data_IF_754437683929
#
_entry.id   IF_754437683929
#
_cell.length_a   1.000
_cell.length_b   1.000
_cell.length_c   1.000
_cell.angle_alpha   90.00
_cell.angle_beta   90.00
_cell.angle_gamma   90.00
#
_symmetry.space_group_name_H-M   'P 1'
#
loop_
_entity.id
_entity.type
_entity.pdbx_description
1 polymer ?
#
# COMPACT_ATOMS: atom_id res chain seq x y z
N UNK A 1 -27.04 -22.99 -38.99
CA UNK A 1 -26.67 -23.21 -37.91
C UNK A 1 -27.97 -22.89 -36.64
N UNK A 2 -27.73 -23.66 -35.75
CA UNK A 2 -28.74 -23.50 -34.85
C UNK A 2 -28.93 -22.57 -33.83
N UNK A 3 -29.58 -22.00 -33.51
CA UNK A 3 -30.13 -20.97 -32.99
C UNK A 3 -30.03 -21.03 -31.53
N UNK A 4 -29.20 -22.03 -30.68
CA UNK A 4 -29.55 -22.30 -29.19
C UNK A 4 -28.88 -21.27 -28.36
N UNK A 5 -29.52 -21.40 -27.54
CA UNK A 5 -28.80 -20.47 -26.05
C UNK A 5 -27.72 -20.77 -26.26
N UNK A 6 -26.38 -22.27 -25.82
CA UNK A 6 -25.62 -22.03 -26.19
C UNK A 6 -24.48 -20.90 -27.06
N UNK A 7 -25.13 -21.23 -28.40
CA UNK A 7 -24.38 -20.34 -29.80
C UNK A 7 -24.35 -18.84 -28.53
N UNK A 8 -25.24 -19.00 -28.61
CA UNK A 8 -25.70 -17.62 -28.08
C UNK A 8 -24.64 -16.62 -26.42
N UNK A 9 -24.58 -17.50 -25.77
CA UNK A 9 -23.46 -17.47 -24.37
C UNK A 9 -22.19 -17.62 -25.46
N UNK A 10 -21.71 -18.09 -26.82
CA UNK A 10 -20.41 -17.73 -27.09
C UNK A 10 -20.20 -16.23 -27.96
N UNK A 11 -21.54 -15.65 -28.16
CA UNK A 11 -21.08 -14.84 -29.24
C UNK A 11 -22.16 -13.29 -28.49
N UNK A 12 -21.71 -13.46 -27.45
CA UNK A 12 -22.31 -11.78 -26.47
C UNK A 12 -21.46 -10.99 -27.21
N UNK A 13 -22.33 -9.63 -27.62
CA UNK A 13 -21.79 -8.21 -28.28
C UNK A 13 -20.78 -8.04 -26.86
N UNK A 14 -19.12 -7.05 -27.25
CA UNK A 14 -18.50 -6.46 -26.70
C UNK A 14 -18.76 -5.39 -25.94
N UNK A 15 -20.22 -4.93 -26.80
CA UNK A 15 -20.84 -3.56 -26.35
C UNK A 15 -21.20 -3.77 -24.69
N UNK A 16 -22.29 -5.36 -24.64
CA UNK A 16 -22.99 -5.57 -23.24
C UNK A 16 -21.49 -6.05 -22.11
N UNK A 17 -20.92 -6.25 -22.99
CA UNK A 17 -19.64 -6.73 -21.87
C UNK A 17 -18.92 -5.32 -20.79
N UNK A 18 -18.61 -4.55 -22.08
CA UNK A 18 -18.17 -3.53 -21.38
C UNK A 18 -19.36 -2.38 -20.71
N UNK A 19 -20.52 -2.83 -21.07
CA UNK A 19 -21.47 -1.97 -20.42
C UNK A 19 -21.97 -2.61 -18.84
N UNK A 20 -21.93 -3.83 -18.97
CA UNK A 20 -21.77 -4.60 -17.64
C UNK A 20 -20.70 -3.85 -16.52
N UNK A 21 -19.34 -4.29 -17.34
CA UNK A 21 -18.09 -3.66 -16.45
C UNK A 21 -18.12 -2.57 -16.13
N UNK A 22 -18.43 -1.60 -16.80
CA UNK A 22 -18.47 -0.05 -16.47
C UNK A 22 -19.62 0.04 -15.06
N UNK A 23 -20.86 -0.77 -15.29
CA UNK A 23 -21.41 -1.05 -13.86
C UNK A 23 -20.91 -1.43 -13.12
N UNK A 24 -20.01 -2.53 -13.03
CA UNK A 24 -19.42 -2.94 -11.94
C UNK A 24 -18.68 -2.49 -11.29
N UNK A 25 -17.83 -1.61 -12.03
CA UNK A 25 -16.98 -0.65 -11.65
C UNK A 25 -17.65 0.68 -10.96
N UNK A 26 -18.60 1.18 -11.34
CA UNK A 26 -19.14 2.38 -10.91
C UNK A 26 -19.62 1.50 -9.56
N UNK A 27 -20.62 1.04 -9.27
CA UNK A 27 -21.41 0.16 -7.89
C UNK A 27 -20.46 0.63 -6.76
N UNK A 28 -19.33 -0.16 -6.96
CA UNK A 28 -18.07 0.25 -5.25
C UNK A 28 -17.82 1.58 -4.98
N UNK A 29 -18.16 2.39 -5.98
CA UNK A 29 -17.54 3.89 -6.14
C UNK A 29 -18.46 4.15 -5.40
N UNK A 30 -19.54 4.42 -6.08
CA UNK A 30 -21.10 5.06 -5.98
C UNK A 30 -21.35 4.62 -4.31
N UNK A 31 -21.57 3.81 -3.89
CA UNK A 31 -22.11 2.93 -3.44
C UNK A 31 -21.04 2.51 -2.18
N UNK A 32 -21.50 2.54 -0.87
CA UNK A 32 -20.25 2.21 0.38
C UNK A 32 -20.14 0.76 0.28
N UNK A 33 -20.15 -0.05 -0.95
CA UNK A 33 -20.04 -1.32 -0.31
C UNK A 33 -18.52 -1.77 -0.42
N UNK A 34 -18.38 -2.32 0.88
CA UNK A 34 -16.75 -2.60 1.08
C UNK A 34 -17.17 -4.22 1.48
N UNK A 35 -16.93 -5.65 -0.02
CA UNK A 35 -16.62 -6.75 0.64
C UNK A 35 -16.19 -7.30 1.75
N UNK A 36 -16.62 -7.79 2.67
CA UNK A 36 -15.33 -8.16 3.87
C UNK A 36 -14.72 -8.89 3.03
N UNK A 37 -13.34 -8.04 3.11
CA UNK A 37 -12.14 -8.65 2.53
C UNK A 37 -11.27 -9.88 4.18
N UNK A 38 -11.27 -10.69 3.32
CA UNK A 38 -10.01 -11.78 3.97
C UNK A 38 -8.51 -10.74 4.23
N UNK A 39 -8.10 -10.45 5.19
CA UNK A 39 -6.72 -9.50 5.17
C UNK A 39 -5.62 -10.93 4.58
N UNK A 40 -4.65 -10.56 3.78
CA UNK A 40 -3.51 -11.55 3.41
C UNK A 40 -2.80 -11.50 4.75
N UNK A 41 -1.94 -12.27 4.95
CA UNK A 41 -1.42 -12.98 5.88
C UNK A 41 -0.37 -11.54 6.07
N UNK A 42 0.51 -11.51 5.03
CA UNK A 42 1.43 -10.17 5.03
C UNK A 42 0.51 -8.99 5.76
N UNK A 43 -0.39 -8.58 4.67
CA UNK A 43 -1.48 -7.37 5.43
C UNK A 43 -1.45 -7.17 6.74
N UNK A 44 -1.77 -8.59 7.95
CA UNK A 44 -1.97 -9.16 8.85
C UNK A 44 -0.75 -8.77 9.89
N UNK A 45 0.41 -9.29 9.08
CA UNK A 45 1.18 -9.17 10.08
C UNK A 45 1.84 -7.92 9.95
N UNK A 46 1.95 -6.78 9.06
CA UNK A 46 2.07 -5.08 8.81
C UNK A 46 1.48 -4.62 9.56
N UNK A 47 0.02 -4.70 9.98
CA UNK A 47 -0.68 -4.44 11.07
C UNK A 47 -0.16 -4.19 12.32
N UNK A 48 -0.29 -5.88 12.38
CA UNK A 48 0.32 -6.29 13.75
C UNK A 48 2.02 -5.82 14.27
N UNK A 49 2.66 -5.88 13.37
CA UNK A 49 4.16 -4.86 13.51
C UNK A 49 3.79 -3.45 14.02
N UNK A 50 3.30 -2.44 13.45
CA UNK A 50 2.53 -1.38 13.79
C UNK A 50 1.89 -0.89 15.34
N UNK A 51 1.50 -2.02 15.19
CA UNK A 51 0.47 -2.11 16.69
C UNK A 51 1.71 -2.64 17.97
N UNK A 52 2.42 -3.60 17.40
CA UNK A 52 3.41 -3.68 18.49
C UNK A 52 4.30 -2.71 18.52
N UNK A 53 4.85 -1.75 17.38
CA UNK A 53 5.65 -0.71 17.90
C UNK A 53 5.11 0.34 18.79
N UNK A 54 3.44 0.58 18.14
CA UNK A 54 2.42 1.85 19.14
C UNK A 54 2.94 1.00 20.68
N UNK A 55 2.94 -0.29 20.95
CA UNK A 55 2.68 -0.47 22.71
C UNK A 55 4.13 -1.05 23.01
N UNK A 56 4.84 -1.35 22.41
CA UNK A 56 6.50 -1.12 22.75
C UNK A 56 7.69 -0.29 22.60
N UNK A 57 7.16 0.51 21.72
CA UNK A 57 8.28 1.53 21.37
C UNK A 57 7.61 3.16 21.04
N UNK A 58 6.83 3.80 21.86
CA UNK A 58 5.69 4.91 20.90
C UNK A 58 6.77 5.80 21.00
N UNK A 59 7.65 5.96 21.41
CA UNK A 59 8.44 6.99 21.61
C UNK A 59 9.48 7.41 20.31
N UNK A 60 9.61 5.91 19.91
CA UNK A 60 10.64 5.89 18.82
C UNK A 60 9.67 6.54 17.45
N UNK A 61 10.74 6.68 16.56
CA UNK A 61 10.46 7.51 15.03
C UNK A 61 10.48 6.17 14.22
N UNK A 62 9.35 6.24 13.11
CA UNK A 62 8.98 5.85 11.91
C UNK A 62 9.22 6.65 10.78
N UNK A 63 10.25 5.63 10.33
CA UNK A 63 10.21 6.35 8.49
C UNK A 63 9.46 6.09 8.21
N UNK A 64 8.96 6.92 7.42
CA UNK A 64 7.86 6.44 6.00
C UNK A 64 8.61 7.55 4.79
N UNK A 65 9.37 6.04 4.01
CA UNK A 65 10.04 6.28 2.67
C UNK A 65 8.61 6.06 1.65
N UNK A 66 9.04 7.16 0.72
CA UNK A 66 7.75 7.45 -0.10
C UNK A 66 8.49 7.57 -1.67
N UNK A 67 8.54 6.56 -2.66
CA UNK A 67 9.18 6.23 -3.94
C UNK A 67 8.56 5.76 -4.98
N UNK A 68 7.54 6.72 -5.36
CA UNK A 68 6.77 6.21 -6.39
C UNK A 68 5.82 7.63 -7.08
N UNK A 69 5.58 7.03 -8.58
CA UNK A 69 5.64 8.31 -9.70
C UNK A 69 3.99 8.43 -9.86
N UNK A 70 3.77 8.95 -10.49
CA UNK A 70 2.14 9.39 -11.44
C UNK A 70 1.39 7.94 -12.09
N UNK A 71 2.50 6.93 -12.53
CA UNK A 71 1.65 6.01 -13.12
C UNK A 71 1.96 4.57 -12.16
N UNK A 72 2.48 5.09 -10.88
CA UNK A 72 1.62 3.73 -9.88
C UNK A 72 1.01 4.48 -8.83
N UNK A 73 0.77 5.74 -9.09
CA UNK A 73 -0.36 6.38 -7.77
C UNK A 73 -1.81 5.56 -7.47
N UNK A 74 -1.68 4.95 -8.64
CA UNK A 74 -3.07 4.25 -8.54
C UNK A 74 -3.05 3.36 -7.38
N UNK A 75 -1.73 2.66 -6.75
CA UNK A 75 -1.95 1.62 -5.80
C UNK A 75 -1.07 2.18 -4.67
N UNK A 76 0.05 2.81 -4.72
CA UNK A 76 1.23 3.44 -4.01
C UNK A 76 0.72 4.53 -2.87
N UNK A 77 0.11 5.72 -3.64
CA UNK A 77 -0.92 6.34 -2.91
C UNK A 77 -2.38 5.90 -1.06
N UNK A 78 -2.32 4.85 -1.92
CA UNK A 78 -3.57 4.19 -1.01
C UNK A 78 -2.66 3.68 0.05
N UNK A 79 -2.11 2.89 -0.25
CA UNK A 79 -0.79 2.00 0.85
C UNK A 79 -0.36 3.35 1.94
N UNK A 80 0.44 4.22 1.01
CA UNK A 80 1.24 5.53 2.22
C UNK A 80 -0.16 6.00 3.00
N UNK A 81 -1.42 6.30 2.27
CA UNK A 81 -2.45 6.70 3.36
C UNK A 81 -2.98 6.05 4.58
N UNK A 82 -3.14 4.38 4.20
CA UNK A 82 -3.33 3.51 5.07
C UNK A 82 -2.32 3.50 5.58
N UNK A 83 -1.43 3.53 5.65
CA UNK A 83 -0.32 3.81 6.28
C UNK A 83 -0.09 4.89 7.74
N UNK A 84 0.04 6.10 7.13
CA UNK A 84 -0.21 6.82 7.69
C UNK A 84 -1.20 7.44 8.58
N UNK A 85 -2.36 6.90 8.00
CA UNK A 85 -3.78 6.91 8.94
C UNK A 85 -3.31 6.32 10.18
N UNK A 86 -2.97 4.73 9.82
CA UNK A 86 -2.80 3.91 11.79
C UNK A 86 -1.87 4.80 12.10
N UNK A 87 -0.66 5.14 11.74
CA UNK A 87 0.88 6.02 12.42
C UNK A 87 -0.32 7.14 13.66
N UNK A 88 -0.97 8.01 13.08
CA UNK A 88 -1.72 9.12 13.62
C UNK A 88 -2.68 8.81 14.53
N UNK A 89 -3.57 7.48 14.13
CA UNK A 89 -4.61 7.04 15.16
C UNK A 89 -4.02 6.28 16.40
N UNK A 90 -2.55 5.80 16.50
CA UNK A 90 -2.14 5.53 17.63
C UNK A 90 -0.90 6.38 17.74
N UNK A 91 -0.83 7.54 17.18
CA UNK A 91 -0.37 8.31 17.91
C UNK A 91 1.46 8.26 18.28
N UNK A 92 1.73 7.45 16.79
CA UNK A 92 3.23 7.27 16.53
C UNK A 92 3.66 8.21 15.95
N UNK A 93 5.02 8.88 16.47
CA UNK A 93 6.03 10.04 15.49
C UNK A 93 6.13 9.46 14.11
N UNK A 94 6.66 10.36 13.53
CA UNK A 94 6.89 9.53 12.63
C UNK A 94 7.99 10.84 10.77
N UNK A 95 8.67 10.48 10.34
CA UNK A 95 9.48 11.15 9.53
C UNK A 95 9.43 10.76 7.65
N UNK A 96 8.83 11.74 6.71
CA UNK A 96 8.77 11.42 5.87
C UNK A 96 10.03 11.73 4.81
N UNK A 97 10.40 10.54 4.62
CA UNK A 97 11.59 10.49 3.02
C UNK A 97 11.21 10.46 2.26
N UNK A 98 11.91 11.02 0.78
CA UNK A 98 11.88 10.33 -0.35
C UNK A 98 12.80 10.39 -1.22
N UNK A 99 13.51 9.45 -2.20
CA UNK A 99 14.11 9.62 -3.57
C UNK A 99 13.45 10.16 -4.51
N UNK A 100 12.14 10.89 -4.73
CA UNK A 100 11.40 11.55 -5.60
C UNK A 100 10.90 12.50 -5.24
N UNK A 101 11.38 14.08 -5.94
CA UNK A 101 10.83 15.30 -5.95
C UNK A 101 9.49 15.63 -5.79
N UNK A 102 8.86 14.58 -6.93
CA UNK A 102 7.02 14.90 -7.09
C UNK A 102 6.62 14.10 -5.66
N UNK A 103 7.30 12.80 -5.56
CA UNK A 103 6.23 12.18 -4.44
C UNK A 103 6.73 12.90 -3.32
N UNK A 104 7.81 13.58 -3.32
CA UNK A 104 7.75 14.10 -1.50
C UNK A 104 6.72 15.46 -1.41
N UNK A 105 6.51 15.91 -2.29
CA UNK A 105 5.34 16.92 -2.58
C UNK A 105 3.84 16.45 -2.48
N UNK A 106 3.57 15.11 -3.13
CA UNK A 106 2.13 14.56 -2.98
C UNK A 106 1.97 14.19 -1.81
N UNK A 107 2.80 13.60 -1.24
CA UNK A 107 2.97 12.61 -0.37
C UNK A 107 2.62 13.63 1.55
N UNK A 108 3.60 14.84 0.98
CA UNK A 108 3.21 15.92 2.45
C UNK A 108 1.82 16.39 2.20
N UNK A 109 1.20 17.07 0.87
CA UNK A 109 0.53 18.10 0.89
C UNK A 109 -0.88 17.33 0.41
N UNK A 110 -0.75 15.80 -0.26
CA UNK A 110 -2.32 15.34 -0.45
C UNK A 110 -2.42 13.71 0.57
N UNK A 111 -1.31 13.39 1.17
CA UNK A 111 -1.89 12.52 2.34
C UNK A 111 -1.48 13.41 3.50
N UNK A 112 -0.57 13.37 3.96
CA UNK A 112 -0.29 14.12 5.41
C UNK A 112 -1.03 14.96 5.96
N UNK A 113 -0.52 16.07 5.46
CA UNK A 113 -1.34 17.16 5.34
C UNK A 113 -3.06 17.42 6.06
N UNK A 114 -4.05 16.64 4.99
CA UNK A 114 -5.02 16.47 5.04
C UNK A 114 -5.50 15.45 6.32
N UNK A 115 -4.63 14.24 6.72
CA UNK A 115 -4.80 13.49 7.91
C UNK A 115 -4.22 14.13 8.81
N UNK A 116 -3.24 14.96 8.92
CA UNK A 116 -3.24 15.67 10.11
C UNK A 116 -3.73 16.71 10.49
N UNK A 117 -4.64 17.69 9.77
CA UNK A 117 -5.89 18.30 10.06
C UNK A 117 -6.57 17.21 10.63
N UNK A 118 -7.17 16.26 10.47
CA UNK A 118 -8.49 15.21 10.38
C UNK A 118 -8.15 14.80 11.92
N UNK A 119 -6.55 14.65 12.22
CA UNK A 119 -6.21 13.63 13.43
C UNK A 119 -5.60 14.82 14.71
N UNK A 120 -5.59 16.15 13.63
CA UNK A 120 -4.54 16.35 15.07
C UNK A 120 -3.23 16.63 15.09
N UNK A 121 -2.64 16.08 14.63
CA UNK A 121 -1.27 15.98 13.89
C UNK A 121 -0.39 17.63 13.81
N UNK A 122 0.34 18.01 14.67
CA UNK A 122 1.37 19.20 14.27
C UNK A 122 2.70 19.34 13.95
N UNK A 123 3.33 19.76 12.89
CA UNK A 123 3.69 19.42 12.30
C UNK A 123 5.86 20.25 12.98
N UNK A 124 5.96 19.06 13.21
CA UNK A 124 7.85 19.76 14.27
C UNK A 124 7.45 19.10 15.36
N UNK A 125 6.13 18.60 15.70
CA UNK A 125 5.18 18.34 16.89
C UNK A 125 5.61 16.69 16.82
N UNK A 126 4.79 16.53 15.82
CA UNK A 126 4.40 14.58 16.23
C UNK A 126 4.88 13.99 14.67
N UNK A 127 5.18 14.96 13.82
CA UNK A 127 5.73 14.55 11.96
C UNK A 127 6.75 15.49 11.82
N UNK A 128 7.65 15.25 11.02
CA UNK A 128 8.53 15.77 10.43
C UNK A 128 8.62 15.76 9.29
N UNK A 129 9.08 16.54 8.00
CA UNK A 129 9.04 15.58 6.21
C UNK A 129 10.77 16.04 5.94
N UNK A 130 11.75 15.08 6.03
CA UNK A 130 13.17 14.76 6.10
C UNK A 130 13.42 15.77 4.56
N UNK A 131 12.52 15.90 3.33
CA UNK A 131 12.63 16.24 2.15
C UNK A 131 12.97 15.15 1.01
N UNK A 132 13.15 15.65 -0.05
CA UNK A 132 14.15 14.97 -1.33
C UNK A 132 15.35 14.53 -1.27
N UNK A 133 16.00 13.49 -1.20
CA UNK A 133 17.54 12.76 -1.35
C UNK A 133 17.19 12.87 -2.91
N UNK A 134 18.10 13.25 -3.47
CA UNK A 134 19.00 12.60 -5.21
C UNK A 134 18.89 11.16 -4.86
N UNK A 135 18.58 10.36 -5.97
CA UNK A 135 18.58 9.03 -6.18
C UNK A 135 20.12 8.36 -5.66
N UNK A 136 21.62 9.42 -6.71
CA UNK A 136 22.51 8.35 -6.46
C UNK A 136 22.97 8.94 -4.66
N UNK A 137 22.39 9.44 -3.71
CA UNK A 137 22.65 9.59 -2.62
C UNK A 137 21.58 8.51 -1.27
N UNK A 138 21.40 7.52 -1.90
CA UNK A 138 20.40 6.56 -1.57
C UNK A 138 20.92 6.03 -0.60
N UNK A 139 22.28 5.35 -1.22
CA UNK A 139 22.84 4.30 -0.35
C UNK A 139 23.95 5.08 0.82
N UNK A 140 24.22 6.32 0.33
CA UNK A 140 25.13 7.11 1.30
C UNK A 140 24.12 7.71 2.31
N UNK A 141 23.06 7.73 2.24
CA UNK A 141 21.55 8.22 2.91
C UNK A 141 21.60 7.14 3.87
N UNK A 142 21.08 6.22 3.53
CA UNK A 142 20.78 4.93 4.55
C UNK A 142 21.94 4.75 5.56
N UNK A 143 23.24 4.44 5.15
CA UNK A 143 24.56 4.15 5.68
C UNK A 143 24.83 5.14 6.75
N UNK A 144 23.74 6.35 6.55
CA UNK A 144 24.29 8.01 7.11
C UNK A 144 23.18 7.95 8.65
N UNK A 145 22.01 7.07 8.16
CA UNK A 145 20.58 7.13 9.30
C UNK A 145 21.36 5.87 10.26
N UNK A 146 22.17 5.18 9.91
CA UNK A 146 22.45 4.42 11.22
C UNK A 146 23.04 4.85 11.89
N UNK A 147 24.14 5.91 11.93
CA UNK A 147 25.13 6.40 12.88
C UNK A 147 24.73 7.36 13.16
N UNK A 148 24.08 8.53 12.23
CA UNK A 148 23.80 9.52 12.86
C UNK A 148 22.78 10.39 11.90
N UNK A 149 21.89 9.90 11.95
CA UNK A 149 20.13 10.49 11.83
C UNK A 149 20.46 12.53 11.54
N UNK A 150 20.72 13.30 12.39
CA UNK A 150 20.88 14.41 12.50
C UNK A 150 21.88 15.05 11.23
N UNK A 151 23.04 14.84 11.65
CA UNK A 151 24.66 14.73 10.72
C UNK A 151 23.84 15.16 8.80
N UNK A 152 22.98 13.58 9.15
CA UNK A 152 22.71 12.91 7.04
C UNK A 152 21.66 13.66 6.78
N UNK A 153 20.92 14.05 7.73
CA UNK A 153 19.42 14.57 7.20
C UNK A 153 19.58 16.45 7.52
N UNK A 154 20.23 16.47 8.03
CA UNK A 154 20.23 18.10 8.48
C UNK A 154 19.46 19.09 8.16
N UNK A 155 18.26 18.94 7.40
CA UNK A 155 17.64 20.08 7.89
C UNK A 155 16.60 19.06 7.23
N UNK A 156 15.06 20.01 7.39
CA UNK A 156 13.73 19.31 6.90
C UNK A 156 13.23 19.82 5.62
N UNK A 157 12.43 19.81 5.21
CA UNK A 157 12.28 20.42 3.86
C UNK A 157 11.80 21.86 3.97
N UNK A 158 11.25 22.17 4.58
CA UNK A 158 11.10 23.83 4.68
C UNK A 158 12.58 24.78 5.54
N UNK A 159 14.20 24.03 4.93
CA UNK A 159 14.86 24.09 5.83
C UNK A 159 15.47 24.75 6.85
N UNK A 160 15.01 24.25 7.97
CA UNK A 160 15.15 23.97 9.84
C UNK A 160 15.67 23.43 10.11
N UNK A 161 16.58 23.20 10.93
CA UNK A 161 17.92 22.63 11.12
C UNK A 161 16.98 21.74 12.24
N UNK A 162 17.33 19.85 12.29
CA UNK A 162 16.58 19.19 12.72
C UNK A 162 16.81 19.00 14.34
N UNK A 163 17.62 19.33 14.82
CA UNK A 163 18.23 19.68 16.05
C UNK A 163 17.10 20.92 16.63
N UNK A 164 16.19 21.96 15.72
CA UNK A 164 15.68 22.59 16.70
C UNK A 164 13.91 22.01 16.08
N UNK A 165 14.07 20.60 15.63
CA UNK A 165 12.34 20.66 15.62
C UNK A 165 12.10 19.18 16.54
N UNK A 166 10.90 19.48 17.92
CA UNK A 166 10.58 18.88 18.85
C UNK A 166 10.71 17.53 18.67
N UNK A 167 9.98 16.64 17.67
CA UNK A 167 10.07 15.48 17.54
C UNK A 167 11.15 14.69 17.00
N UNK A 168 12.52 15.44 16.66
CA UNK A 168 13.61 15.26 16.69
C UNK A 168 14.69 14.97 18.23
N UNK A 169 14.08 15.69 18.74
CA UNK A 169 14.65 15.46 19.69
C UNK A 169 15.22 14.07 20.58
N UNK A 170 16.09 13.23 20.74
CA UNK A 170 16.45 12.34 21.13
C UNK A 170 16.73 11.14 20.01
N UNK A 171 16.35 11.80 19.07
CA UNK A 171 16.41 10.71 17.74
C UNK A 171 18.00 10.99 17.26
N UNK A 172 18.67 9.95 16.96
CA UNK A 172 20.30 10.14 16.96
C UNK A 172 20.20 9.55 15.62
N UNK A 173 20.07 7.52 15.75
CA UNK A 173 20.60 6.69 15.24
C UNK A 173 19.57 5.78 14.78
N UNK A 174 19.71 4.56 14.31
CA UNK A 174 18.66 3.54 13.88
C UNK A 174 18.17 2.90 14.70
N UNK A 175 18.89 2.73 16.21
CA UNK A 175 18.28 3.03 17.14
C UNK A 175 17.13 3.42 17.36
N UNK A 176 16.87 4.65 17.96
CA UNK A 176 15.90 5.67 17.77
C UNK A 176 14.58 5.35 16.66
N UNK A 177 14.95 4.34 16.23
CA UNK A 177 13.83 3.77 14.92
C UNK A 177 13.05 3.01 15.02
N UNK A 178 11.58 3.08 15.15
CA UNK A 178 10.89 1.68 15.24
C UNK A 178 10.24 1.01 14.52
N UNK A 179 10.01 1.48 13.48
CA UNK A 179 9.75 0.86 12.17
C UNK A 179 10.46 1.91 10.78
N UNK A 180 10.71 0.93 9.80
CA UNK A 180 10.84 1.56 8.33
C UNK A 180 9.61 1.08 7.51
N UNK A 181 9.01 1.72 6.66
CA UNK A 181 7.78 1.41 5.62
C UNK A 181 8.59 2.09 4.45
N UNK A 182 8.14 1.22 3.37
CA UNK A 182 8.72 1.69 1.93
C UNK A 182 7.63 1.27 1.21
N UNK A 183 7.49 2.27 0.44
CA UNK A 183 6.32 2.34 -0.63
C UNK A 183 6.67 3.00 -1.64
N UNK A 184 7.08 2.20 -2.55
CA UNK A 184 7.71 1.81 -3.74
C UNK A 184 7.41 1.17 -5.07
N UNK A 185 7.29 1.27 -6.16
CA UNK A 185 7.53 0.21 -7.41
C UNK A 185 8.30 0.09 -7.68
N UNK A 186 9.49 0.41 -6.88
CA UNK A 186 11.41 0.13 -7.52
C UNK A 186 11.76 -1.17 -6.60
N UNK A 187 12.65 -1.25 -6.99
CA UNK A 187 13.64 -2.68 -6.55
C UNK A 187 14.63 -2.50 -5.27
N UNK A 188 14.29 -1.47 -4.41
CA UNK A 188 14.77 -0.77 -2.80
C UNK A 188 14.80 -1.26 -1.99
N UNK A 189 14.22 -2.29 -1.62
CA UNK A 189 13.51 -2.94 -0.20
C UNK A 189 15.33 -3.43 0.50
N UNK A 190 15.94 -4.04 -0.97
CA UNK A 190 17.19 -5.18 -0.06
C UNK A 190 18.11 -4.20 0.19
N UNK A 191 17.99 -3.31 -0.32
CA UNK A 191 19.28 -1.81 0.40
C UNK A 191 18.83 -1.16 1.58
N UNK A 192 17.38 -1.33 1.76
CA UNK A 192 16.76 -1.01 3.27
C UNK A 192 17.27 -1.99 4.29
N UNK A 193 17.39 -3.11 3.77
CA UNK A 193 17.09 -4.46 4.33
C UNK A 193 18.69 -5.26 4.72
N UNK A 194 19.73 -4.55 3.88
CA UNK A 194 21.01 -4.72 3.42
C UNK A 194 22.08 -3.34 4.27
N UNK A 195 21.36 -2.51 4.45
CA UNK A 195 22.23 -1.46 5.03
C UNK A 195 21.84 -0.41 6.41
N UNK A 196 20.32 -0.94 6.64
CA UNK A 196 19.78 0.03 7.44
C UNK A 196 18.92 -1.36 8.58
N UNK A 197 18.49 -1.98 8.18
CA UNK A 197 18.18 -3.22 8.76
C UNK A 197 18.66 -4.01 9.22
N UNK A 198 18.63 -4.97 10.40
CA UNK A 198 19.62 -5.59 11.41
C UNK A 198 19.19 -6.60 12.17
N UNK A 199 18.90 -8.11 11.56
CA UNK A 199 18.30 -8.89 12.69
C UNK A 199 16.25 -8.44 12.77
N UNK A 200 15.73 -8.08 12.19
CA UNK A 200 14.80 -7.76 12.23
C UNK A 200 14.33 -6.13 13.11
N UNK A 201 15.40 -5.36 13.26
CA UNK A 201 15.54 -4.75 14.15
C UNK A 201 16.23 -3.27 13.29
N UNK A 202 15.18 -1.71 13.41
CA UNK A 202 13.91 -1.79 13.23
C UNK A 202 13.42 -2.62 12.40
N UNK A 203 12.46 -3.25 12.52
CA UNK A 203 11.19 -3.46 11.92
C UNK A 203 10.89 -2.96 10.42
N UNK A 204 11.07 -3.77 9.17
CA UNK A 204 10.77 -3.33 7.59
C UNK A 204 9.80 -3.82 7.21
N UNK A 205 8.78 -2.44 6.80
CA UNK A 205 7.34 -2.96 6.68
C UNK A 205 7.53 -2.46 4.62
N UNK A 206 6.89 -3.25 4.05
CA UNK A 206 6.71 -2.82 2.67
C UNK A 206 5.77 -2.76 2.07
N UNK A 207 5.16 -2.22 1.12
CA UNK A 207 4.38 -1.79 0.42
C UNK A 207 4.47 -1.58 -1.56
N UNK A 208 4.76 -2.21 -1.59
CA UNK A 208 5.33 -2.36 -3.51
C UNK A 208 3.85 -2.53 -3.87
N UNK A 209 4.67 -1.83 -5.34
CA UNK A 209 3.13 -2.27 -6.46
C UNK A 209 2.57 -4.07 -7.02
N UNK A 210 1.45 -4.19 -6.91
CA UNK A 210 1.26 -5.63 -6.91
C UNK A 210 2.20 -6.50 -7.89
N UNK A 211 2.31 -5.75 -9.05
CA UNK A 211 3.22 -6.56 -9.74
C UNK A 211 4.79 -6.76 -9.23
N UNK A 212 5.07 -6.28 -8.47
CA UNK A 212 6.79 -6.51 -7.74
C UNK A 212 6.43 -7.22 -6.75
N UNK A 213 5.29 -7.43 -5.62
CA UNK A 213 4.99 -8.38 -4.75
C UNK A 213 5.77 -9.28 -4.62
N UNK A 214 5.45 -10.47 -5.59
CA UNK A 214 6.09 -11.43 -6.04
C UNK A 214 7.87 -12.13 -5.95
N UNK A 215 8.12 -11.18 -5.70
CA UNK A 215 9.93 -11.13 -5.57
C UNK A 215 10.07 -10.87 -4.59
N UNK A 216 9.33 -10.26 -3.27
CA UNK A 216 9.61 -10.40 -2.13
C UNK A 216 8.99 -11.00 -0.56
N UNK A 217 8.08 -12.55 -1.71
CA UNK A 217 7.68 -13.28 -0.31
C UNK A 217 8.64 -13.92 0.20
N UNK A 218 10.24 -14.33 -0.75
CA UNK A 218 11.09 -14.76 0.29
C UNK A 218 11.69 -14.01 1.55
N UNK A 219 11.50 -13.08 1.40
CA UNK A 219 12.33 -12.33 2.51
C UNK A 219 10.75 -12.28 3.59
N UNK A 220 9.95 -12.33 3.33
CA UNK A 220 8.71 -12.56 4.43
C UNK A 220 8.81 -13.80 4.70
N UNK A 221 9.02 -14.74 4.23
CA UNK A 221 9.35 -16.37 4.38
C UNK A 221 10.67 -16.21 5.56
N UNK A 222 11.69 -15.59 5.08
CA UNK A 222 12.70 -16.01 5.82
C UNK A 222 12.73 -14.44 7.09
N UNK A 223 11.45 -13.92 6.89
CA UNK A 223 11.13 -13.13 8.14
C UNK A 223 12.23 -11.26 8.15
N UNK A 224 12.96 -11.22 7.34
CA UNK A 224 13.51 -10.41 7.01
C UNK A 224 12.93 -8.84 7.21
N UNK A 225 11.69 -8.78 6.58
CA UNK A 225 10.55 -8.47 6.06
C UNK A 225 9.45 -8.50 7.04
N UNK A 226 9.22 -7.83 7.89
CA UNK A 226 7.95 -7.77 9.05
C UNK A 226 6.72 -7.51 8.37
N UNK A 227 6.02 -7.75 7.32
CA UNK A 227 4.69 -7.38 6.52
C UNK A 227 5.01 -7.12 5.66
N UNK A 228 3.97 -6.73 4.35
CA UNK A 228 4.10 -6.09 3.38
C UNK A 228 2.48 -6.11 2.87
N UNK A 229 2.44 -4.96 2.21
CA UNK A 229 0.74 -4.33 1.48
C UNK A 229 0.99 -5.14 0.45
N UNK A 230 0.33 -4.94 -0.71
CA UNK A 230 0.47 -5.43 -1.67
C UNK A 230 -0.93 -4.93 -2.74
N UNK A 231 -0.22 -4.03 -3.23
CA UNK A 231 -0.70 -2.97 -3.98
C UNK A 231 -2.04 -2.27 -3.85
N UNK A 232 -3.38 -2.09 -4.01
CA UNK A 232 -4.52 -1.51 -3.63
C UNK A 232 -5.50 -2.41 -2.96
N UNK A 233 -5.09 -3.61 -3.17
CA UNK A 233 -5.57 -4.68 -2.87
C UNK A 233 -5.05 -5.01 -0.91
N UNK A 234 -3.59 -4.86 -0.60
CA UNK A 234 -3.06 -4.36 0.41
C UNK A 234 -3.19 -3.44 1.05
N UNK A 235 -3.42 -2.08 0.47
CA UNK A 235 -4.35 -1.11 1.02
C UNK A 235 -5.56 -0.90 1.65
N UNK A 236 -6.34 -2.06 0.85
CA UNK A 236 -7.51 -2.42 1.50
C UNK A 236 -7.87 -3.34 1.92
N UNK A 237 -7.03 -3.87 2.34
CA UNK A 237 -6.99 -5.35 3.41
C UNK A 237 -6.45 -4.57 4.90
N UNK A 238 -5.38 -3.75 4.56
CA UNK A 238 -4.66 -2.97 5.66
C UNK A 238 -5.86 -1.73 6.58
N UNK A 239 -7.16 -1.33 5.36
CA UNK A 239 -8.16 -0.57 6.05
C UNK A 239 -8.94 -1.34 6.44
N UNK A 240 -9.10 -2.56 6.48
CA UNK A 240 -10.04 -3.55 6.74
C UNK A 240 -10.04 -3.91 8.07
N UNK A 241 -8.53 -3.86 8.17
CA UNK A 241 -8.11 -4.28 10.02
C UNK A 241 -8.12 -2.89 10.55
N UNK A 242 -8.04 -2.18 10.25
CA UNK A 242 -8.15 -0.23 10.74
C UNK A 242 -9.76 -0.05 11.14
N UNK A 243 -11.10 -0.34 10.52
CA UNK A 243 -11.67 -0.61 10.86
C UNK A 243 -12.53 -1.82 11.56
N UNK A 244 -11.72 -2.96 11.55
CA UNK A 244 -12.04 -3.84 12.77
C UNK A 244 -11.68 -3.67 13.96
N UNK A 245 -10.73 -2.75 14.28
CA UNK A 245 -10.01 -2.80 15.32
C UNK A 245 -10.45 -1.37 15.50
N UNK A 246 -11.58 -0.78 15.20
CA UNK A 246 -12.20 0.90 15.28
C UNK A 246 -11.35 1.25 15.58
N UNK A 247 -10.81 1.60 14.35
CA UNK A 247 -9.73 2.45 14.26
C UNK A 247 -9.94 3.31 12.86
N UNK A 248 -10.29 3.44 12.54
CA UNK A 248 -11.34 3.53 11.34
C UNK A 248 -12.52 3.63 11.15
N UNK A 249 -13.25 4.55 11.07
CA UNK A 249 -15.27 4.39 11.04
C UNK A 249 -15.70 4.07 9.75
N UNK A 250 -14.85 4.53 8.28
CA UNK A 250 -15.38 4.23 7.13
C UNK A 250 -14.15 3.98 5.88
N UNK A 251 -14.45 3.21 4.71
CA UNK A 251 -13.25 2.63 4.18
C UNK A 251 -12.64 4.42 3.20
N UNK A 252 -11.69 4.86 2.93
CA UNK A 252 -10.55 5.52 1.89
C UNK A 252 -11.60 5.49 0.19
N UNK A 253 -11.50 5.91 -0.47
CA UNK A 253 -11.57 5.69 -1.94
C UNK A 253 -10.69 4.17 -2.66
N UNK A 254 -9.42 4.36 -1.53
CA UNK A 254 -8.39 3.10 -1.73
C UNK A 254 -9.34 1.79 -1.79
N UNK A 255 -9.75 1.47 -0.80
CA UNK A 255 -10.59 0.57 -0.28
C UNK A 255 -11.44 0.24 -1.09
N UNK A 256 -12.32 1.08 -1.71
CA UNK A 256 -13.75 1.07 -2.76
C UNK A 256 -13.37 0.78 -4.03
N UNK A 257 -11.69 1.34 -4.93
CA UNK A 257 -11.37 0.94 -5.54
C UNK A 257 -10.88 -0.39 -5.51
N UNK A 258 -10.19 -1.31 -4.54
CA UNK A 258 -9.90 -2.34 -3.95
C UNK A 258 -10.88 -3.13 -4.89
N UNK A 259 -12.65 -2.99 -4.00
CA UNK A 259 -13.42 -3.60 -3.89
C UNK A 259 -14.01 -3.85 -5.71
N UNK A 260 -14.14 -2.52 -6.21
CA UNK A 260 -14.09 -2.69 -7.94
C UNK A 260 -13.15 -3.59 -8.31
N UNK A 261 -12.13 -3.87 -8.28
CA UNK A 261 -11.52 -4.54 -8.82
C UNK A 261 -11.57 -6.04 -8.50
N UNK A 262 -12.04 -6.12 -7.27
CA UNK A 262 -12.12 -7.89 -6.93
C UNK A 262 -13.71 -8.24 -7.74
N UNK A 263 -14.49 -7.04 -7.90
CA UNK A 263 -15.90 -7.35 -8.44
C UNK A 263 -15.88 -8.02 -10.02
N UNK A 264 -14.49 -7.20 -10.43
CA UNK A 264 -14.14 -6.81 -12.30
C UNK A 264 -13.52 -8.40 -12.56
N UNK A 265 -12.65 -9.00 -11.41
CA UNK A 265 -12.37 -10.24 -11.28
C UNK A 265 -13.05 -11.42 -11.39
N UNK A 266 -13.88 -11.35 -10.55
CA UNK A 266 -15.06 -12.41 -10.67
C UNK A 266 -16.04 -11.84 -11.53
N UNK A 267 -16.33 -11.18 -12.22
CA UNK A 267 -16.88 -10.96 -13.76
C UNK A 267 -16.43 -11.56 -14.83
N UNK A 268 -14.97 -11.36 -14.79
CA UNK A 268 -14.10 -12.15 -15.70
C UNK A 268 -13.99 -13.44 -15.57
N UNK A 269 -14.16 -14.02 -14.22
CA UNK A 269 -14.17 -15.39 -13.90
C UNK A 269 -15.11 -15.90 -14.66
N UNK A 270 -16.38 -15.73 -14.33
CA UNK A 270 -18.18 -15.92 -14.36
C UNK A 270 -17.87 -16.17 -16.00
N UNK A 271 -17.63 -14.87 -16.76
CA UNK A 271 -17.75 -14.74 -18.17
C UNK A 271 -16.89 -16.31 -18.61
N UNK A 272 -15.48 -16.42 -18.05
CA UNK A 272 -15.01 -17.56 -18.86
C UNK A 272 -15.51 -18.40 -18.56
N UNK A 273 -16.18 -18.78 -17.67
CA UNK A 273 -16.68 -20.29 -16.79
C UNK A 273 -18.21 -20.29 -18.06
N UNK A 274 -19.07 -19.25 -18.47
CA UNK A 274 -20.04 -19.18 -19.14
C UNK A 274 -19.72 -19.54 -20.52
N UNK A 275 -18.57 -18.74 -21.20
CA UNK A 275 -17.77 -19.08 -22.43
C UNK A 275 -17.35 -20.65 -22.32
N UNK A 276 -16.96 -21.01 -21.42
CA UNK A 276 -16.34 -22.39 -21.87
C UNK A 276 -17.82 -23.33 -21.70
N UNK A 277 -18.93 -23.70 -20.42
CA UNK A 277 -19.77 -24.33 -20.58
C UNK A 277 -20.61 -24.09 -22.37
N UNK A 278 -20.82 -22.57 -22.51
CA UNK A 278 -21.15 -22.81 -23.84
C UNK A 278 -20.73 -23.76 -24.60
N UNK A 279 -19.50 -22.92 -24.84
CA UNK A 279 -18.59 -24.43 -25.84
C UNK A 279 -18.44 -25.61 -26.05
N UNK A 280 -18.41 -26.55 -24.90
CA UNK A 280 -18.55 -27.64 -24.03
C UNK A 280 -20.29 -28.28 -24.61
N UNK A 281 -21.50 -27.87 -24.03
CA UNK A 281 -22.61 -27.98 -24.68
C UNK A 281 -22.83 -27.56 -25.95
N UNK A 282 -22.08 -26.63 -26.89
CA UNK A 282 -23.11 -26.88 -27.97
C UNK A 282 -22.45 -27.97 -28.68
N UNK A 283 -21.11 -28.28 -28.34
CA UNK A 283 -20.17 -28.99 -29.25
C UNK A 283 -20.81 -30.67 -28.50
N UNK A 284 -21.40 -30.75 -27.40
CA UNK A 284 -22.22 -32.19 -27.10
C UNK A 284 -23.54 -32.05 -28.16
N UNK A 285 -24.22 -30.87 -27.99
CA UNK A 285 -25.16 -31.08 -29.03
C UNK A 285 -24.81 -31.71 -30.86
N UNK A 286 -24.34 -30.74 -31.31
CA UNK A 286 -23.41 -31.12 -32.08
C UNK A 286 -23.14 -32.62 -33.04
N UNK A 287 -22.51 -33.52 -31.69
CA UNK A 287 -21.78 -34.55 -32.34
C UNK A 287 -23.05 -35.58 -31.69
N UNK A 288 -24.63 -35.18 -31.16
CA UNK A 288 -25.68 -36.14 -30.87
C UNK A 288 -26.30 -35.49 -32.46
N UNK A 289 -26.49 -34.97 -33.08
CA UNK A 289 -26.86 -34.21 -34.32
C UNK A 289 -26.21 -34.95 -35.72
N UNK A 290 -25.24 -35.46 -35.04
CA UNK A 290 -24.37 -35.98 -36.21
C UNK A 290 -24.44 -37.34 -36.41
N UNK A 291 -25.26 -38.25 -35.05
CA UNK A 291 -25.61 -39.80 -35.15
C UNK A 291 -26.60 -40.00 -35.31
#
# INVERSE_FOLDING_TARGET
>A
MSNTIWSRMQTIDRRIIYAVLLVFILIPLFFPFSPKTYPSKQSQDFFDTVERVSKESPNKLVIVDGWWSPSTRGENQWEAQAVVTHLMVRHLHFAILSFDTQNNTVTQTQIVEPLAKRYGYVYGRDYVNWGFRPVPSFEPTLKGLVTDIPHTIKKDYKGTPLDQIPVMKGIRTRDDVGAVVEVTPSATAEKWLGLFEQNNNPPFLFAPTAVMAPTYYPYLDTKQMAGMLTGIKGAGDYEGLLIDAKLLDKPSFGTRAAGALSLVYGLIILLIVLGNVGYYAQRAVERRADR
#
